data_IF_065094279716
#
_entry.id   IF_065094279716
#
_cell.length_a   1.000
_cell.length_b   1.000
_cell.length_c   1.000
_cell.angle_alpha   90.00
_cell.angle_beta   90.00
_cell.angle_gamma   90.00
#
_symmetry.space_group_name_H-M   'P 1'
#
loop_
_entity.id
_entity.type
_entity.pdbx_description
1 polymer ?
#
# COMPACT_ATOMS: atom_id res chain seq x y z
N UNK A 1 2.95 20.47 -21.22
CA UNK A 1 3.34 21.11 -20.29
C UNK A 1 3.27 20.15 -18.57
N UNK A 2 4.00 20.57 -17.98
CA UNK A 2 4.71 19.76 -16.66
C UNK A 2 3.11 19.99 -15.57
N UNK A 3 2.61 18.97 -14.92
CA UNK A 3 1.79 19.11 -14.16
C UNK A 3 2.59 19.55 -12.44
N UNK A 4 2.21 20.96 -12.15
CA UNK A 4 2.67 21.40 -11.20
C UNK A 4 3.04 20.34 -9.93
N UNK A 5 1.47 20.32 -9.75
CA UNK A 5 1.72 19.61 -7.59
C UNK A 5 0.73 18.41 -8.08
N UNK A 6 1.66 17.51 -8.99
CA UNK A 6 1.22 15.93 -9.03
C UNK A 6 1.77 15.56 -7.59
N UNK A 7 3.22 15.66 -7.23
CA UNK A 7 3.74 15.29 -5.89
C UNK A 7 2.31 15.69 -4.77
N UNK A 8 1.64 16.85 -4.73
CA UNK A 8 0.74 16.98 -3.42
C UNK A 8 -0.39 16.27 -3.99
N UNK A 9 -0.88 16.13 -5.51
CA UNK A 9 -2.11 14.89 -4.93
C UNK A 9 -1.94 13.78 -5.00
N UNK A 10 -0.98 13.35 -4.71
CA UNK A 10 0.18 11.72 -4.34
C UNK A 10 -0.34 11.73 -2.75
N UNK A 11 0.50 13.06 -2.27
CA UNK A 11 0.48 13.32 -0.79
C UNK A 11 -0.66 13.11 -0.28
N UNK A 12 -1.67 13.68 -0.74
CA UNK A 12 -3.02 13.99 -0.11
C UNK A 12 -3.80 12.64 -0.36
N UNK A 13 -3.34 11.96 -1.95
CA UNK A 13 -3.89 10.51 -1.55
C UNK A 13 -3.55 9.66 -0.65
N UNK A 14 -2.15 9.47 -0.57
CA UNK A 14 -2.06 9.12 0.88
C UNK A 14 -2.70 9.22 2.37
N UNK A 15 -2.26 10.47 2.62
CA UNK A 15 -3.38 11.07 3.44
C UNK A 15 -4.88 11.47 4.07
N UNK A 16 -5.79 11.05 3.04
CA UNK A 16 -6.87 10.81 3.02
C UNK A 16 -7.47 9.82 2.91
N UNK A 17 -6.93 8.59 2.45
CA UNK A 17 -7.60 7.26 1.76
C UNK A 17 -6.68 6.74 3.22
N UNK A 18 -5.59 6.62 3.06
CA UNK A 18 -4.63 5.73 4.01
C UNK A 18 -4.52 6.20 5.16
N UNK A 19 -3.98 7.13 5.69
CA UNK A 19 -3.81 7.50 6.94
C UNK A 19 -4.89 8.25 7.51
N UNK A 20 -5.63 8.58 7.05
CA UNK A 20 -7.17 8.71 7.30
C UNK A 20 -7.88 7.37 7.69
N UNK A 21 -7.56 6.58 6.82
CA UNK A 21 -7.92 5.11 6.68
C UNK A 21 -10.07 5.92 6.17
N UNK A 22 -9.90 6.07 4.89
CA UNK A 22 -11.35 6.80 4.41
C UNK A 22 -11.38 6.52 2.98
N UNK A 23 -11.46 4.93 2.73
CA UNK A 23 -11.63 4.66 1.15
C UNK A 23 -12.70 5.50 0.49
N UNK A 24 -13.58 6.32 1.13
CA UNK A 24 -14.50 7.00 0.28
C UNK A 24 -13.90 8.11 -0.26
N UNK A 25 -12.48 8.65 0.15
CA UNK A 25 -11.92 9.48 -0.49
C UNK A 25 -11.74 9.37 -1.56
N UNK A 26 -11.26 8.35 -2.20
CA UNK A 26 -11.09 7.84 -3.30
C UNK A 26 -11.96 8.59 -4.47
N UNK A 27 -13.52 8.96 -4.16
CA UNK A 27 -14.71 9.29 -4.93
C UNK A 27 -14.03 10.50 -5.56
N UNK A 28 -13.23 11.23 -5.17
CA UNK A 28 -12.42 12.69 -5.22
C UNK A 28 -11.09 12.72 -5.83
N UNK A 29 -10.60 11.45 -5.62
CA UNK A 29 -9.13 11.37 -6.15
C UNK A 29 -8.64 10.78 -6.89
N UNK A 30 -9.78 9.78 -7.40
CA UNK A 30 -9.22 8.45 -8.69
C UNK A 30 -10.30 8.56 -9.65
N UNK A 31 -9.97 8.17 -10.49
CA UNK A 31 -10.61 7.89 -11.96
C UNK A 31 -11.92 6.71 -11.51
N UNK A 32 -12.91 6.61 -12.09
CA UNK A 32 -13.72 5.62 -12.55
C UNK A 32 -12.90 4.72 -12.68
N UNK A 33 -12.12 4.36 -13.76
CA UNK A 33 -11.82 3.28 -13.93
C UNK A 33 -10.34 2.82 -13.42
N UNK A 34 -9.75 3.64 -11.99
CA UNK A 34 -8.57 3.45 -11.55
C UNK A 34 -8.39 2.02 -11.27
N UNK A 35 -6.94 1.64 -11.88
CA UNK A 35 -6.53 0.17 -11.15
C UNK A 35 -4.94 0.74 -10.22
N UNK A 36 -5.18 -0.58 -9.69
CA UNK A 36 -3.79 -0.76 -9.05
C UNK A 36 -3.54 -2.19 -8.97
N UNK A 37 -1.78 -2.09 -9.94
CA UNK A 37 -1.05 -3.49 -10.28
C UNK A 37 0.20 -3.59 -9.20
N UNK A 38 -0.54 -5.06 -8.37
CA UNK A 38 0.24 -5.46 -7.36
C UNK A 38 0.71 -6.75 -7.42
N UNK A 39 1.85 -7.17 -7.39
CA UNK A 39 2.05 -8.76 -7.95
C UNK A 39 1.52 -9.64 -8.55
N UNK A 40 1.40 -9.08 -9.98
CA UNK A 40 1.13 -9.33 -10.83
C UNK A 40 -0.77 -9.40 -10.65
N UNK A 41 -1.54 -8.95 -9.75
CA UNK A 41 -2.90 -8.93 -9.85
C UNK A 41 -3.36 -7.32 -10.11
N UNK A 42 -4.10 -7.16 -10.76
CA UNK A 42 -4.82 -6.14 -11.02
C UNK A 42 -6.24 -5.99 -10.21
N UNK A 43 -6.41 -4.47 -9.65
CA UNK A 43 -7.81 -4.44 -8.69
C UNK A 43 -8.15 -3.31 -9.87
N UNK A 44 -9.59 -4.05 -10.13
CA UNK A 44 -9.80 -3.03 -11.14
C UNK A 44 -11.10 -2.28 -10.72
N UNK A 45 -10.95 -0.66 -11.46
CA UNK A 45 -12.42 -0.08 -11.03
C UNK A 45 -12.15 1.00 -9.49
N UNK A 46 -12.59 1.86 -9.41
CA UNK A 46 -12.73 2.86 -8.08
C UNK A 46 -13.33 1.86 -7.13
N UNK A 47 -14.71 1.00 -7.59
CA UNK A 47 -15.32 0.67 -6.38
C UNK A 47 -14.72 -0.51 -5.90
N UNK A 48 -14.02 -1.24 -6.79
CA UNK A 48 -13.47 -2.27 -6.22
C UNK A 48 -11.81 -1.95 -5.33
N UNK A 49 -11.64 -0.97 -5.95
CA UNK A 49 -10.54 -0.31 -4.64
C UNK A 49 -10.89 -0.18 -3.57
N UNK A 50 -11.46 0.41 -3.75
CA UNK A 50 -12.37 1.10 -1.94
C UNK A 50 -12.30 -0.01 -1.21
N UNK A 51 -13.15 -1.15 -1.93
CA UNK A 51 -13.56 -2.52 -1.19
C UNK A 51 -12.50 -2.88 -0.52
N UNK A 52 -11.72 -3.05 -1.15
CA UNK A 52 -9.73 -3.51 -1.34
C UNK A 52 -9.29 -2.51 -0.30
N UNK A 53 -9.40 -1.35 0.07
CA UNK A 53 -8.71 -0.49 1.23
C UNK A 53 -9.43 -0.75 2.23
N UNK A 54 -10.76 -1.42 2.23
CA UNK A 54 -11.53 -1.46 3.75
C UNK A 54 -10.74 -2.72 3.78
N UNK A 55 -10.80 -3.57 3.41
CA UNK A 55 -10.34 -5.25 3.60
C UNK A 55 -8.86 -5.23 4.15
N UNK A 56 -8.21 -4.22 3.66
CA UNK A 56 -6.89 -4.55 3.67
C UNK A 56 -6.70 -3.60 5.07
N UNK A 57 -7.38 -2.36 5.15
CA UNK A 57 -7.24 -1.62 6.68
C UNK A 57 -7.90 -2.35 8.00
N UNK A 58 -8.77 -3.68 7.47
CA UNK A 58 -9.18 -4.54 8.51
C UNK A 58 -8.56 -5.66 9.26
N UNK A 59 -7.51 -5.88 8.49
CA UNK A 59 -6.61 -6.57 8.58
C UNK A 59 -5.49 -6.62 8.96
N UNK A 60 -5.54 -5.41 9.45
CA UNK A 60 -4.02 -4.82 10.38
C UNK A 60 -4.53 -3.81 11.60
N UNK A 61 -4.70 -3.93 12.47
CA UNK A 61 -5.04 -3.15 14.07
C UNK A 61 -3.78 -2.34 14.40
N UNK A 62 -3.97 -1.33 14.96
CA UNK A 62 -3.26 -0.23 14.75
C UNK A 62 -2.24 0.46 13.79
N UNK A 63 -2.77 0.21 12.58
CA UNK A 63 -2.51 0.67 11.47
C UNK A 63 -1.54 1.86 11.18
N UNK A 64 -0.45 2.26 10.66
CA UNK A 64 -0.36 3.36 10.93
C UNK A 64 0.31 3.56 9.32
N UNK A 65 0.53 4.50 8.41
CA UNK A 65 0.64 4.60 7.10
C UNK A 65 2.02 5.87 7.07
N UNK A 66 2.94 5.84 6.69
CA UNK A 66 4.10 6.77 6.61
C UNK A 66 4.29 6.78 4.76
N UNK A 67 4.35 8.02 4.64
CA UNK A 67 4.97 8.38 3.41
C UNK A 67 6.84 8.58 3.55
N UNK A 68 7.38 7.87 2.95
CA UNK A 68 9.02 7.95 2.75
C UNK A 68 9.62 9.05 2.11
N UNK A 69 9.17 9.39 1.05
CA UNK A 69 9.67 10.18 0.11
C UNK A 69 8.46 9.87 -0.90
N UNK A 70 8.29 11.12 -1.99
CA UNK A 70 7.70 11.13 -2.92
C UNK A 70 8.44 12.41 -4.08
N UNK A 71 8.26 11.80 -5.20
CA UNK A 71 8.74 13.00 -6.51
C UNK A 71 7.92 12.46 -7.76
N UNK A 72 8.72 13.40 -8.36
CA UNK A 72 7.74 13.32 -9.84
C UNK A 72 8.33 13.37 -11.05
N UNK A 73 8.64 12.56 -12.57
CA UNK A 73 9.25 13.20 -13.26
C UNK A 73 9.22 14.67 -13.89
N UNK A 74 9.89 14.69 -15.44
CA UNK A 74 9.78 16.08 -15.49
C UNK A 74 8.44 16.56 -16.26
N UNK A 75 7.26 15.73 -16.57
CA UNK A 75 5.91 16.15 -16.80
C UNK A 75 4.95 16.02 -16.00
N UNK A 76 5.60 15.45 -14.83
CA UNK A 76 4.12 15.30 -13.83
C UNK A 76 3.23 14.35 -13.97
N UNK A 77 3.06 13.70 -15.06
CA UNK A 77 2.52 12.17 -15.05
C UNK A 77 2.96 10.83 -14.56
N UNK A 78 3.81 10.94 -13.76
CA UNK A 78 4.25 9.99 -13.03
C UNK A 78 4.70 11.09 -11.47
N UNK A 79 4.44 9.47 -10.83
CA UNK A 79 4.73 10.58 -9.39
C UNK A 79 5.50 9.00 -9.15
N UNK A 80 6.61 8.80 -8.15
CA UNK A 80 7.08 8.14 -7.23
C UNK A 80 6.69 8.37 -5.80
N UNK A 81 6.71 7.37 -4.90
CA UNK A 81 6.52 7.59 -3.41
C UNK A 81 7.05 5.90 -2.98
N UNK A 82 7.90 5.83 -2.00
CA UNK A 82 8.21 5.19 -0.99
C UNK A 82 7.31 5.63 -0.09
N UNK A 83 6.51 3.85 1.05
CA UNK A 83 6.05 4.11 2.14
C UNK A 83 6.09 3.16 2.83
N UNK A 84 5.91 2.82 4.36
CA UNK A 84 5.75 2.01 5.57
C UNK A 84 4.30 1.98 5.97
N UNK A 85 4.35 0.29 6.28
CA UNK A 85 3.05 0.42 6.94
C UNK A 85 3.51 -0.19 7.83
N UNK A 86 2.86 0.03 9.21
CA UNK A 86 3.26 -0.72 10.46
C UNK A 86 1.53 -1.35 11.65
N UNK A 87 1.84 -1.92 11.90
CA UNK A 87 0.79 -2.17 12.71
C UNK A 87 0.91 -3.98 13.17
N UNK A 88 -0.11 -4.82 13.40
CA UNK A 88 -0.54 -5.39 14.26
C UNK A 88 -1.42 -6.49 13.47
N UNK A 89 -1.16 -8.16 13.00
CA UNK A 89 -1.62 -8.89 12.29
C UNK A 89 -2.84 -9.55 12.71
N UNK A 90 -4.15 -8.85 12.07
CA UNK A 90 -5.63 -9.07 11.89
C UNK A 90 -6.21 -9.88 11.21
N UNK A 91 -5.33 -10.72 10.03
CA UNK A 91 -5.75 -11.70 9.37
C UNK A 91 -5.05 -11.20 7.89
N UNK A 92 -3.75 -10.43 8.37
CA UNK A 92 -3.64 -10.05 6.73
C UNK A 92 -3.10 -11.03 5.75
N UNK A 93 -3.85 -11.12 4.47
CA UNK A 93 -3.51 -11.80 3.27
C UNK A 93 -4.45 -13.66 3.88
N UNK A 94 -5.28 -13.22 4.69
CA UNK A 94 -5.97 -14.74 5.15
C UNK A 94 -5.09 -15.03 5.89
N UNK A 95 -4.03 -14.86 6.34
CA UNK A 95 -3.40 -15.21 7.49
C UNK A 95 -4.25 -15.72 8.79
N UNK A 96 -3.92 -16.22 9.97
CA UNK A 96 -4.24 -16.39 11.22
C UNK A 96 -4.26 -14.99 12.00
N UNK A 97 -5.07 -13.88 12.84
CA UNK A 97 -5.27 -12.93 13.25
C UNK A 97 -4.24 -13.20 14.44
N UNK A 98 -3.13 -13.25 14.39
CA UNK A 98 -1.84 -13.89 15.49
C UNK A 98 -1.88 -12.33 16.39
N UNK A 99 -1.98 -11.34 15.88
CA UNK A 99 -1.36 -10.11 16.74
C UNK A 99 -0.16 -9.84 16.42
N UNK A 100 0.90 -10.35 15.59
CA UNK A 100 2.03 -9.98 15.62
C UNK A 100 2.54 -9.24 14.73
N UNK A 101 3.53 -8.38 15.13
CA UNK A 101 3.85 -6.91 14.43
C UNK A 101 4.14 -7.39 12.80
N UNK A 102 3.50 -6.33 12.05
CA UNK A 102 3.33 -5.95 10.60
C UNK A 102 4.50 -5.00 10.87
N UNK A 103 5.73 -4.58 9.87
CA UNK A 103 6.30 -3.66 9.12
C UNK A 103 6.40 -4.12 7.40
N UNK A 104 5.36 -4.02 6.93
CA UNK A 104 5.40 -3.50 5.48
C UNK A 104 5.72 -2.54 4.59
N UNK A 105 7.14 -2.12 3.56
CA UNK A 105 7.30 -1.35 3.00
C UNK A 105 6.95 -1.64 1.74
N UNK A 106 6.64 -0.47 0.91
CA UNK A 106 6.17 -0.18 -0.92
C UNK A 106 6.79 0.87 -1.47
N UNK A 107 6.78 0.60 -2.79
CA UNK A 107 7.45 1.27 -3.63
C UNK A 107 6.06 1.77 -4.50
N UNK A 108 5.51 2.76 -5.16
CA UNK A 108 4.60 3.14 -6.18
C UNK A 108 4.70 3.88 -7.16
N UNK A 109 4.65 3.38 -8.09
CA UNK A 109 4.65 4.56 -9.34
C UNK A 109 3.47 4.92 -9.75
N UNK A 110 2.66 5.77 -9.72
CA UNK A 110 1.58 6.78 -9.90
C UNK A 110 1.12 7.40 -10.94
N UNK A 111 0.00 7.00 -11.60
CA UNK A 111 -0.17 7.84 -13.15
C UNK A 111 -1.25 9.13 -12.61
N UNK A 112 -0.55 10.14 -12.70
CA UNK A 112 -1.71 11.51 -12.74
C UNK A 112 -2.30 11.52 -14.11
N UNK A 113 -3.27 12.29 -14.09
CA UNK A 113 -3.81 12.68 -15.39
C UNK A 113 -3.76 14.00 -15.44
N UNK A 114 -4.14 14.68 -16.52
CA UNK A 114 -4.21 16.23 -16.50
C UNK A 114 -5.25 16.99 -15.72
N UNK A 115 -6.06 16.47 -15.69
CA UNK A 115 -7.44 16.41 -14.80
C UNK A 115 -6.91 16.38 -13.04
N UNK A 116 -5.82 15.85 -12.85
CA UNK A 116 -5.02 16.07 -11.60
C UNK A 116 -5.76 14.40 -10.77
N UNK A 117 -6.66 13.90 -11.37
CA UNK A 117 -7.06 12.53 -10.75
C UNK A 117 -6.32 11.54 -10.90
N UNK A 118 -6.10 10.29 -9.92
CA UNK A 118 -4.76 9.53 -10.18
C UNK A 118 -5.70 8.18 -11.02
N UNK A 119 -5.04 7.76 -12.27
CA UNK A 119 -5.63 6.35 -12.94
C UNK A 119 -5.20 5.49 -12.80
N UNK A 120 -3.87 5.20 -12.00
CA UNK A 120 -3.25 3.74 -11.97
C UNK A 120 -2.09 3.90 -10.96
N UNK A 121 -1.87 2.82 -10.20
CA UNK A 121 -0.89 2.31 -9.32
C UNK A 121 -0.44 1.61 -9.24
N UNK A 122 1.06 1.48 -9.66
CA UNK A 122 2.00 0.07 -9.92
C UNK A 122 2.82 0.21 -8.55
N UNK A 123 2.50 -0.57 -7.86
CA UNK A 123 3.23 -0.83 -6.11
C UNK A 123 3.73 -2.30 -6.50
N UNK A 124 5.11 -2.26 -5.68
CA UNK A 124 5.55 -3.67 -5.29
C UNK A 124 5.73 -3.51 -3.67
N UNK A 125 5.34 -4.14 -3.04
CA UNK A 125 5.56 -4.43 -1.29
C UNK A 125 6.28 -5.68 -1.37
N UNK A 126 6.49 -5.79 0.51
CA UNK A 126 7.23 -6.49 1.16
C UNK A 126 6.17 -7.42 1.72
N UNK A 127 5.53 -7.54 0.36
CA UNK A 127 3.99 -8.85 1.19
C UNK A 127 4.13 -9.98 1.74
N UNK A 128 4.84 -10.33 0.86
CA UNK A 128 5.42 -12.09 0.66
C UNK A 128 6.63 -11.68 2.63
N UNK A 129 7.39 -11.06 2.80
CA UNK A 129 8.08 -11.45 4.02
C UNK A 129 7.03 -11.14 4.83
N UNK A 130 6.36 -10.38 4.96
CA UNK A 130 5.41 -9.88 5.73
C UNK A 130 4.47 -10.66 6.22
N UNK A 131 3.86 -12.08 5.21
CA UNK A 131 3.30 -12.68 5.98
C UNK A 131 3.69 -14.08 6.18
N UNK A 132 5.23 -13.69 5.54
CA UNK A 132 6.12 -15.32 6.26
C UNK A 132 6.68 -14.92 7.70
N UNK A 133 6.33 -13.80 7.75
CA UNK A 133 6.72 -13.58 9.27
C UNK A 133 5.46 -13.42 10.37
N UNK A 134 4.43 -13.43 9.83
CA UNK A 134 3.27 -13.42 10.94
C UNK A 134 2.97 -15.08 10.51
N UNK A 135 3.17 -15.76 9.58
CA UNK A 135 2.52 -17.30 9.33
C UNK A 135 3.77 -18.03 10.69
N UNK A 136 5.42 -17.83 10.12
CA UNK A 136 6.10 -18.69 10.84
C UNK A 136 6.20 -18.08 12.67
N UNK A 137 5.86 -17.34 12.81
CA UNK A 137 5.61 -16.84 14.03
C UNK A 137 4.25 -17.58 14.54
N UNK A 138 3.77 -18.15 14.04
CA UNK A 138 2.36 -19.24 14.54
C UNK A 138 2.61 -20.43 15.27
N UNK A 139 4.14 -20.94 14.14
CA UNK A 139 3.96 -22.11 13.80
C UNK A 139 4.79 -22.74 14.87
N UNK A 140 6.10 -22.45 15.30
CA UNK A 140 6.76 -22.91 15.82
C UNK A 140 8.05 -22.26 15.73
N UNK A 141 7.51 -21.43 16.09
CA UNK A 141 8.76 -20.84 16.02
C UNK A 141 9.89 -21.40 15.97
N UNK A 142 9.47 -21.47 16.57
CA UNK A 142 10.84 -22.17 16.77
C UNK A 142 11.50 -22.21 16.00
N UNK A 143 11.61 -22.51 15.15
CA UNK A 143 12.55 -22.76 14.13
C UNK A 143 12.99 -22.43 13.49
N UNK A 144 13.05 -21.43 13.37
CA UNK A 144 13.42 -20.21 12.26
C UNK A 144 13.89 -19.96 12.43
N UNK A 145 14.46 -20.04 12.77
CA UNK A 145 15.36 -18.33 12.80
C UNK A 145 15.78 -18.54 11.93
N UNK A 146 15.82 -18.42 11.91
CA UNK A 146 16.48 -17.96 11.60
C UNK A 146 16.47 -17.69 10.57
N UNK A 147 16.82 -17.87 9.81
CA UNK A 147 17.09 -17.68 8.94
C UNK A 147 16.63 -17.06 8.98
N UNK A 148 16.10 -17.23 8.98
CA UNK A 148 16.03 -16.32 8.54
C UNK A 148 16.07 -15.44 8.92
N UNK A 149 16.31 -15.38 8.90
CA UNK A 149 16.72 -14.19 9.43
C UNK A 149 16.91 -13.76 8.93
N UNK A 150 17.39 -13.45 8.31
CA UNK A 150 18.15 -12.77 8.19
C UNK A 150 18.24 -12.83 7.07
N UNK A 151 18.41 -12.72 6.80
CA UNK A 151 18.53 -12.83 5.61
C UNK A 151 17.82 -11.66 5.41
N UNK A 152 17.91 -12.07 5.14
CA UNK A 152 17.45 -11.23 5.03
C UNK A 152 16.70 -10.59 3.96
N UNK A 153 17.42 -10.03 3.96
CA UNK A 153 17.69 -8.97 3.81
C UNK A 153 17.01 -8.87 3.31
#
# INVERSE_FOLDING_TARGET
MARKNSVQVVERFWHEVWQLRNPHAADHLVTDDFTVTSGGVEIKSRETFKKWVAAFLASIDEFEFDVIETFQNETGDRVVSRWRVTGKNNGFMGSEPSGLPIDMTGTAVLHVGEDGLLRHNWVERSALEVLRSVAAGNSTAGHLKPASSKSGL
#
